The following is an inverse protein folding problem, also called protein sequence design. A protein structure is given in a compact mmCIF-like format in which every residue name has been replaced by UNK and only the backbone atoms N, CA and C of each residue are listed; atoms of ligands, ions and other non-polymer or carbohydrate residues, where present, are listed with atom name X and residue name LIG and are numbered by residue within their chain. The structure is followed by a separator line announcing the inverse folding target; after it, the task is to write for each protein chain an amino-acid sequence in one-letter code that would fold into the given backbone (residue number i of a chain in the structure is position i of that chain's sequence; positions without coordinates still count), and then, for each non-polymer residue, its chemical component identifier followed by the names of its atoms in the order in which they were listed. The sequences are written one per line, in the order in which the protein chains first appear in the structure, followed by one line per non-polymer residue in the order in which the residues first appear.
data_IF_416534257975
#
_entry.id   IF_416534257975
#
_cell.length_a   1.000
_cell.length_b   1.000
_cell.length_c   1.000
_cell.angle_alpha   90.00
_cell.angle_beta   90.00
_cell.angle_gamma   90.00
#
_symmetry.space_group_name_H-M   'P 1'
#
loop_
_entity.id
_entity.type
_entity.pdbx_description
1 polymer ?
#
# COMPACT_ATOMS: atom_id res chain seq x y z
N UNK A 1 -5.40 -36.73 5.39
CA UNK A 1 -5.82 -35.66 4.19
C UNK A 1 -5.75 -34.68 4.68
N UNK A 2 -5.32 -33.70 4.53
CA UNK A 2 -5.65 -31.99 4.56
C UNK A 2 -6.93 -32.12 3.52
N UNK A 3 -8.45 -32.30 4.28
CA UNK A 3 -9.96 -32.17 3.89
C UNK A 3 -9.24 -30.69 4.23
N UNK A 4 -9.71 -30.03 3.25
CA UNK A 4 -9.94 -28.33 3.38
C UNK A 4 -11.59 -28.37 4.27
N UNK A 5 -11.42 -28.49 5.91
CA UNK A 5 -12.44 -28.68 6.84
C UNK A 5 -13.06 -26.75 6.63
N UNK A 6 -12.91 -26.44 5.74
CA UNK A 6 -13.59 -24.91 5.14
C UNK A 6 -14.88 -25.20 5.72
N UNK A 7 -15.48 -24.57 7.18
CA UNK A 7 -16.89 -24.54 7.86
C UNK A 7 -16.97 -22.62 7.29
N UNK A 8 -18.35 -22.55 7.06
CA UNK A 8 -18.64 -21.83 6.01
C UNK A 8 -19.35 -21.42 7.27
N UNK A 9 -19.72 -19.58 7.64
CA UNK A 9 -19.90 -19.03 8.41
C UNK A 9 -21.31 -19.81 8.95
N UNK A 10 -22.03 -19.52 7.79
CA UNK A 10 -23.68 -19.83 8.18
C UNK A 10 -23.58 -21.37 8.64
N UNK A 11 -22.48 -22.76 8.28
CA UNK A 11 -22.80 -23.60 8.74
C UNK A 11 -22.22 -23.68 10.34
N UNK A 12 -21.39 -22.74 10.36
CA UNK A 12 -20.84 -22.45 12.05
C UNK A 12 -21.81 -21.78 12.30
N UNK A 13 -22.64 -21.40 12.37
CA UNK A 13 -23.85 -20.12 13.25
C UNK A 13 -22.94 -19.28 14.00
N UNK A 14 -21.82 -18.44 12.74
CA UNK A 14 -21.29 -17.79 13.73
C UNK A 14 -21.69 -16.59 13.12
N UNK A 15 -21.78 -15.42 14.71
CA UNK A 15 -22.61 -14.30 13.76
C UNK A 15 -21.99 -13.37 13.01
N UNK A 16 -22.72 -12.45 12.48
CA UNK A 16 -21.80 -11.07 11.66
C UNK A 16 -20.90 -10.69 12.12
N UNK A 17 -21.00 -9.85 13.39
CA UNK A 17 -20.04 -9.16 13.97
C UNK A 17 -18.57 -9.63 14.26
N UNK A 18 -18.65 -11.18 14.15
CA UNK A 18 -17.75 -12.13 14.11
C UNK A 18 -16.41 -12.07 13.30
N UNK A 19 -15.59 -10.51 12.48
CA UNK A 19 -15.30 -9.95 11.69
C UNK A 19 -14.01 -10.85 11.01
N UNK A 20 -13.55 -11.67 12.24
CA UNK A 20 -12.29 -12.21 12.27
C UNK A 20 -12.27 -14.14 11.62
N UNK A 21 -13.30 -14.06 11.08
CA UNK A 21 -13.60 -15.90 11.33
C UNK A 21 -13.26 -15.98 10.18
N UNK A 22 -13.25 -15.44 9.23
CA UNK A 22 -12.79 -16.17 8.04
C UNK A 22 -11.53 -16.10 7.70
N UNK A 23 -10.11 -14.60 7.96
CA UNK A 23 -9.17 -14.76 8.75
C UNK A 23 -8.50 -16.03 9.38
N UNK A 24 -9.31 -16.20 10.40
CA UNK A 24 -8.72 -17.59 11.20
C UNK A 24 -8.90 -18.68 10.72
N UNK A 25 -10.19 -18.95 9.88
CA UNK A 25 -9.75 -20.17 9.32
C UNK A 25 -8.63 -20.21 7.99
N UNK A 26 -8.55 -19.21 7.03
CA UNK A 26 -7.39 -19.30 6.20
C UNK A 26 -6.22 -19.37 6.95
N UNK A 27 -6.17 -18.72 7.83
CA UNK A 27 -4.57 -18.89 8.62
C UNK A 27 -4.77 -20.13 9.02
N UNK A 28 -5.44 -20.46 9.74
CA UNK A 28 -5.28 -22.14 10.19
C UNK A 28 -5.41 -23.11 9.11
N UNK A 29 -5.43 -23.15 7.84
CA UNK A 29 -4.97 -23.86 7.10
C UNK A 29 -3.92 -23.98 6.26
N UNK A 30 -3.00 -22.50 6.19
CA UNK A 30 -1.92 -22.34 6.09
C UNK A 30 -0.76 -22.78 7.17
N UNK A 31 -1.31 -22.84 8.51
CA UNK A 31 -0.32 -22.61 10.01
C UNK A 31 -0.65 -25.14 9.42
N UNK A 32 -1.53 -25.58 9.70
CA UNK A 32 -2.23 -26.56 9.49
C UNK A 32 -1.02 -27.29 8.71
N UNK A 33 -1.03 -27.00 7.29
CA UNK A 33 -0.14 -27.22 5.92
C UNK A 33 1.22 -26.93 6.63
N UNK A 34 1.38 -25.96 6.93
CA UNK A 34 3.03 -25.99 7.14
C UNK A 34 3.65 -26.78 8.03
N UNK A 35 2.39 -27.35 9.52
CA UNK A 35 3.17 -27.99 10.30
C UNK A 35 2.75 -29.37 10.03
N UNK A 36 2.34 -29.93 8.77
CA UNK A 36 2.63 -31.06 8.89
C UNK A 36 3.49 -32.18 8.07
N UNK A 37 3.55 -33.30 8.78
CA UNK A 37 4.50 -34.79 7.84
C UNK A 37 5.08 -34.16 6.85
N UNK A 38 6.41 -34.69 6.81
CA UNK A 38 6.98 -34.81 5.16
C UNK A 38 6.48 -35.41 4.07
N UNK A 39 6.14 -36.87 4.57
CA UNK A 39 4.98 -37.69 3.91
C UNK A 39 4.31 -37.53 3.68
N UNK A 40 3.51 -36.28 4.30
CA UNK A 40 2.00 -35.62 4.08
C UNK A 40 2.38 -34.64 3.04
N UNK A 41 3.70 -33.85 3.09
CA UNK A 41 3.75 -32.86 2.08
C UNK A 41 3.86 -33.57 0.35
N UNK A 42 5.02 -34.68 0.79
CA UNK A 42 5.32 -35.63 -0.44
C UNK A 42 4.09 -35.90 -0.87
N UNK A 43 3.16 -36.67 -0.30
CA UNK A 43 1.80 -37.02 -0.75
C UNK A 43 1.05 -36.33 -1.53
N UNK A 44 1.14 -35.10 -1.01
CA UNK A 44 0.56 -33.63 -1.42
C UNK A 44 0.88 -33.52 -2.88
N UNK A 45 2.10 -33.34 -3.15
CA UNK A 45 2.44 -32.71 -4.03
C UNK A 45 3.17 -33.86 -5.70
N UNK A 46 2.57 -34.76 -5.17
CA UNK A 46 2.79 -36.02 -6.32
C UNK A 46 1.37 -35.55 -7.20
N UNK A 47 0.63 -35.60 -5.96
CA UNK A 47 -0.72 -35.50 -6.19
C UNK A 47 -1.60 -33.70 -7.22
N UNK A 48 -0.94 -33.43 -6.29
CA UNK A 48 -1.11 -31.69 -7.14
C UNK A 48 -1.15 -31.30 -8.38
N UNK A 49 -2.14 -30.69 -8.96
CA UNK A 49 -2.86 -30.63 -10.40
C UNK A 49 -1.51 -29.74 -10.83
N UNK A 50 -0.58 -29.64 -12.22
CA UNK A 50 0.20 -28.60 -12.50
C UNK A 50 -0.40 -27.36 -12.24
N UNK A 51 0.23 -26.27 -11.74
CA UNK A 51 -0.31 -24.64 -12.16
C UNK A 51 -0.40 -24.41 -13.53
N UNK A 52 -1.61 -24.14 -13.99
CA UNK A 52 -1.76 -23.36 -15.49
C UNK A 52 -1.31 -22.08 -15.18
N UNK A 53 -0.37 -21.86 -15.85
CA UNK A 53 -0.15 -20.16 -15.82
C UNK A 53 -1.14 -18.92 -16.25
N UNK A 54 -1.87 -18.47 -15.42
CA UNK A 54 -2.90 -17.69 -15.57
C UNK A 54 -4.41 -17.98 -14.63
N UNK A 55 -5.07 -18.92 -14.16
CA UNK A 55 -5.74 -19.95 -13.82
C UNK A 55 -5.70 -19.56 -12.19
N UNK A 56 -5.28 -19.03 -11.45
CA UNK A 56 -4.90 -19.39 -10.20
C UNK A 56 -6.08 -19.17 -8.95
N UNK A 57 -7.27 -18.28 -9.82
CA UNK A 57 -8.75 -18.33 -8.60
C UNK A 57 -8.93 -19.60 -8.83
N UNK A 58 -8.96 -20.35 -9.66
CA UNK A 58 -9.90 -21.51 -9.97
C UNK A 58 -10.12 -22.86 -8.72
N UNK A 59 -8.93 -22.74 -8.37
CA UNK A 59 -8.57 -23.91 -7.50
C UNK A 59 -8.47 -24.28 -5.67
N UNK A 60 -9.71 -22.94 -5.72
CA UNK A 60 -9.71 -22.59 -4.39
C UNK A 60 -11.57 -22.68 -3.84
N UNK A 61 -11.91 -23.17 -3.05
CA UNK A 61 -13.58 -22.81 -2.74
C UNK A 61 -13.44 -21.36 -2.38
N UNK A 62 -14.97 -21.49 -3.30
CA UNK A 62 -15.32 -20.12 -3.42
C UNK A 62 -15.57 -19.26 -1.69
N UNK A 63 -16.28 -20.21 -1.31
CA UNK A 63 -16.63 -19.78 0.53
C UNK A 63 -14.58 -19.05 1.17
N UNK A 64 -13.79 -20.03 0.81
CA UNK A 64 -12.37 -19.67 0.99
C UNK A 64 -12.17 -18.57 0.60
N UNK A 65 -12.56 -17.84 -0.69
CA UNK A 65 -12.28 -16.74 -1.46
C UNK A 65 -13.37 -15.44 -0.93
N UNK A 66 -13.99 -15.61 -0.38
CA UNK A 66 -15.61 -14.70 0.26
C UNK A 66 -14.68 -13.35 0.92
N UNK A 67 -15.29 -12.36 0.60
CA UNK A 67 -14.76 -11.46 1.86
C UNK A 67 -13.53 -10.84 1.67
N UNK A 68 -12.74 -11.75 0.98
CA UNK A 68 -11.29 -10.95 0.74
C UNK A 68 -11.35 -10.05 0.70
N UNK A 69 -11.84 -8.91 -0.39
CA UNK A 69 -11.73 -7.93 -0.46
C UNK A 69 -12.34 -6.79 0.64
N UNK A 70 -13.34 -7.24 1.78
CA UNK A 70 -13.28 -6.65 2.73
C UNK A 70 -12.27 -6.41 3.86
N UNK A 71 -11.30 -7.23 3.61
CA UNK A 71 -10.37 -7.21 4.93
C UNK A 71 -8.97 -6.95 3.99
N UNK A 72 -8.89 -6.53 2.86
CA UNK A 72 -7.66 -6.38 1.61
C UNK A 72 -8.01 -4.95 0.76
N UNK A 73 -7.14 -3.94 0.34
CA UNK A 73 -7.01 -3.43 -0.43
C UNK A 73 -6.93 -4.07 -1.55
N UNK A 74 -7.70 -4.70 -2.41
CA UNK A 74 -7.66 -4.77 -3.93
C UNK A 74 -7.16 -4.18 -4.83
N UNK A 75 -6.07 -3.96 -5.21
CA UNK A 75 -5.49 -3.47 -6.34
C UNK A 75 -4.90 -1.77 -5.99
N UNK A 76 -4.96 -1.51 -4.67
CA UNK A 76 -3.89 -0.65 -3.93
C UNK A 76 -2.46 -1.16 -3.44
N UNK A 77 -1.47 -0.10 -4.59
CA UNK A 77 0.08 0.12 -4.65
C UNK A 77 0.90 0.86 -3.80
N UNK A 78 -0.19 1.86 -3.40
CA UNK A 78 0.66 2.63 -2.28
C UNK A 78 -0.39 2.46 -1.46
N UNK A 79 0.68 2.36 0.08
CA UNK A 79 -0.57 1.38 1.03
C UNK A 79 0.88 2.04 2.32
N UNK A 80 -0.31 2.74 3.52
CA UNK A 80 0.29 2.85 4.72
C UNK A 80 0.04 1.96 5.88
N UNK A 81 1.12 1.50 6.54
CA UNK A 81 1.93 0.85 7.49
C UNK A 81 1.57 1.38 8.03
N UNK A 82 1.37 2.68 9.02
CA UNK A 82 1.22 3.59 9.71
C UNK A 82 -0.24 2.99 10.37
N UNK A 83 -0.50 2.99 11.68
CA UNK A 83 -1.86 3.60 12.44
C UNK A 83 -2.54 4.47 11.73
N UNK A 84 -3.58 4.83 11.02
CA UNK A 84 -4.76 5.63 11.16
C UNK A 84 -5.69 5.57 11.66
N UNK A 85 -6.21 4.90 12.23
CA UNK A 85 -7.46 4.55 13.19
C UNK A 85 -7.37 6.01 14.06
N UNK A 86 -9.09 6.41 14.45
CA UNK A 86 -9.67 7.51 14.83
C UNK A 86 -8.66 8.07 15.84
N UNK A 87 -8.04 6.77 17.16
CA UNK A 87 -6.90 7.46 17.97
C UNK A 87 -5.49 7.78 17.41
N UNK A 88 -5.13 7.70 16.11
CA UNK A 88 -4.22 8.42 15.50
C UNK A 88 -4.16 9.54 15.05
N UNK A 89 -4.81 10.33 15.35
CA UNK A 89 -5.03 11.69 14.50
C UNK A 89 -3.68 12.42 13.47
N UNK A 90 -2.58 12.03 14.17
CA UNK A 90 -1.56 12.91 13.80
C UNK A 90 -0.94 11.95 12.38
N UNK A 91 -1.04 10.53 12.35
CA UNK A 91 -1.04 9.85 11.19
C UNK A 91 -2.40 10.12 10.40
N UNK A 92 -3.21 9.98 10.51
CA UNK A 92 -4.34 10.81 9.72
C UNK A 92 -4.16 12.13 8.84
N UNK A 93 -3.83 12.86 9.66
CA UNK A 93 -3.09 14.22 9.17
C UNK A 93 -2.29 13.89 8.24
N UNK A 94 -1.09 13.41 8.43
CA UNK A 94 0.18 13.15 7.57
C UNK A 94 0.56 12.41 6.62
N UNK A 95 -1.07 11.90 6.69
CA UNK A 95 -1.40 10.74 5.27
C UNK A 95 -2.08 11.34 4.27
N UNK A 96 -2.87 12.25 4.48
CA UNK A 96 -3.54 12.93 3.80
C UNK A 96 -2.63 14.08 3.17
N UNK A 97 -1.96 14.56 3.91
CA UNK A 97 -0.58 15.78 3.38
C UNK A 97 0.22 14.90 2.66
N UNK A 98 0.41 13.63 2.85
CA UNK A 98 1.44 12.49 2.43
C UNK A 98 0.58 12.47 0.50
N UNK A 99 -0.67 12.44 0.49
CA UNK A 99 -1.65 11.62 -0.54
C UNK A 99 -1.54 13.13 -1.60
N UNK A 100 -1.95 14.17 -1.01
CA UNK A 100 -1.66 15.51 -1.33
C UNK A 100 -0.70 16.11 -2.34
N UNK A 101 0.80 15.36 -1.71
CA UNK A 101 2.18 15.82 -2.10
C UNK A 101 2.44 14.77 -2.83
N UNK A 102 1.44 13.91 -3.30
CA UNK A 102 1.86 12.68 -4.50
C UNK A 102 0.92 12.92 -5.75
N UNK A 103 0.20 14.53 -5.57
CA UNK A 103 -0.78 14.52 -6.42
C UNK A 103 0.42 15.89 -7.34
N UNK A 104 -0.07 15.81 -8.64
CA UNK A 104 0.58 16.95 -9.45
C UNK A 104 0.16 18.48 -8.77
N UNK A 105 0.89 19.56 -8.70
CA UNK A 105 0.42 20.63 -7.77
C UNK A 105 0.67 21.83 -8.74
N UNK A 106 0.64 21.38 -10.39
CA UNK A 106 1.16 22.67 -11.40
C UNK A 106 0.06 23.13 -12.57
N UNK A 107 -1.05 23.25 -11.76
CA UNK A 107 -2.02 23.54 -12.25
C UNK A 107 -2.99 22.67 -13.64
N UNK A 108 -1.80 21.39 -13.39
CA UNK A 108 -2.11 20.13 -14.23
C UNK A 108 -3.05 18.96 -13.16
N UNK A 109 -3.32 18.26 -13.68
CA UNK A 109 -3.85 17.03 -12.80
C UNK A 109 -2.97 15.82 -13.17
N UNK A 110 -3.32 14.88 -12.11
CA UNK A 110 -2.05 13.53 -11.98
C UNK A 110 -1.60 13.35 -10.53
N UNK A 111 -0.86 12.00 -10.85
CA UNK A 111 -0.01 11.78 -9.39
C UNK A 111 1.02 11.28 -9.71
N UNK A 112 1.83 10.76 -8.84
CA UNK A 112 3.46 10.82 -9.12
C UNK A 112 3.55 9.42 -9.41
N UNK A 113 2.85 8.54 -9.12
CA UNK A 113 2.92 7.04 -8.97
C UNK A 113 1.54 6.89 -10.37
N UNK A 114 1.04 7.93 -10.52
CA UNK A 114 -0.36 7.35 -11.68
C UNK A 114 -1.43 6.80 -10.92
N UNK A 115 -2.64 6.51 -11.70
CA UNK A 115 -3.90 6.10 -11.00
C UNK A 115 -3.73 4.74 -10.05
N UNK A 116 -2.28 4.87 -9.45
CA UNK A 116 -2.20 3.59 -8.29
C UNK A 116 -3.50 3.90 -7.05
N UNK A 117 -4.52 2.87 -6.89
CA UNK A 117 -5.10 2.96 -5.09
C UNK A 117 -4.40 3.26 -4.69
N UNK A 118 -4.37 4.02 -3.34
CA UNK A 118 -3.91 4.18 -2.04
C UNK A 118 -4.53 3.36 -1.11
N UNK A 119 -4.26 3.22 -0.26
CA UNK A 119 -5.02 2.65 1.02
C UNK A 119 -4.27 2.47 2.02
N UNK A 120 -4.91 3.19 3.07
CA UNK A 120 -4.42 2.25 5.00
C UNK A 120 -4.71 1.28 5.04
N UNK A 121 -3.90 0.39 6.05
CA UNK A 121 -4.38 -0.72 6.27
C UNK A 121 -4.21 -0.69 8.13
N UNK A 122 -5.17 -1.15 8.69
CA UNK A 122 -5.76 -1.56 9.63
C UNK A 122 -5.30 -3.41 9.75
N UNK A 123 -4.39 -3.60 10.56
CA UNK A 123 -4.27 -5.18 10.48
C UNK A 123 -4.61 -5.66 11.19
N UNK A 124 -5.47 -7.33 11.29
CA UNK A 124 -6.33 -7.62 12.63
C UNK A 124 -5.88 -7.85 13.51
N UNK A 125 -6.33 -7.28 14.46
CA UNK A 125 -5.69 -7.34 16.11
C UNK A 125 -5.50 -8.99 16.77
N UNK A 126 -5.84 -9.77 16.17
CA UNK A 126 -5.71 -11.61 16.31
C UNK A 126 -4.23 -11.91 16.16
N UNK A 127 -3.66 -10.68 14.61
CA UNK A 127 -2.57 -11.58 14.23
C UNK A 127 -1.54 -10.35 14.78
N UNK A 128 -1.78 -8.96 15.13
CA UNK A 128 -1.12 -7.76 15.24
C UNK A 128 -2.13 -7.22 16.22
N UNK A 129 -2.09 -7.71 17.70
CA UNK A 129 -3.18 -6.48 18.98
C UNK A 129 -2.04 -5.47 19.14
N UNK A 130 -1.02 -4.87 18.45
CA UNK A 130 -0.23 -3.42 18.87
C UNK A 130 0.02 -3.12 17.10
N UNK A 131 -0.99 -2.54 16.97
CA UNK A 131 -0.56 -1.95 15.83
C UNK A 131 0.19 -1.54 15.26
N UNK A 132 1.54 -0.90 16.31
CA UNK A 132 2.53 -0.12 16.16
C UNK A 132 3.99 -1.10 15.40
N UNK A 133 3.48 -2.33 15.85
CA UNK A 133 4.26 -3.61 15.58
C UNK A 133 4.57 -3.96 13.97
N UNK A 134 3.28 -3.81 12.94
CA UNK A 134 3.44 -3.46 12.02
C UNK A 134 4.41 -2.73 10.94
N UNK A 135 4.66 -3.64 9.86
CA UNK A 135 6.11 -2.83 9.30
C UNK A 135 6.24 -3.58 7.66
N UNK A 136 7.54 -2.83 7.05
CA UNK A 136 7.91 -3.56 5.78
C UNK A 136 8.17 -5.06 5.51
N UNK A 137 8.38 -5.25 6.80
CA UNK A 137 9.11 -6.99 6.93
C UNK A 137 7.86 -7.80 7.44
N UNK A 138 7.13 -7.42 7.43
CA UNK A 138 6.06 -8.15 7.96
C UNK A 138 4.68 -7.80 6.94
N UNK A 139 5.05 -7.14 6.17
CA UNK A 139 3.97 -6.88 4.98
C UNK A 139 3.48 -7.97 4.39
N UNK A 140 4.66 -8.39 3.84
CA UNK A 140 4.33 -9.78 2.72
C UNK A 140 3.84 -11.19 3.16
N UNK A 141 4.28 -11.28 4.67
CA UNK A 141 3.78 -12.21 5.12
C UNK A 141 2.46 -12.30 5.40
N UNK A 142 2.10 -10.95 5.59
CA UNK A 142 0.44 -10.63 6.60
C UNK A 142 -0.07 -10.40 5.13
N UNK A 143 0.04 -9.64 3.97
CA UNK A 143 -0.91 -9.76 2.69
C UNK A 143 -1.41 -10.96 2.31
N UNK A 144 -0.22 -12.01 2.36
CA UNK A 144 -0.74 -13.01 1.62
C UNK A 144 -0.75 -14.66 2.07
N UNK A 145 -0.54 -14.59 2.99
CA UNK A 145 -0.78 -15.42 4.18
C UNK A 145 -2.00 -15.47 5.26
N UNK A 146 -1.74 -14.14 5.67
CA UNK A 146 -3.07 -13.84 6.86
C UNK A 146 -4.61 -13.85 5.52
N UNK A 147 -4.61 -13.84 4.55
CA UNK A 147 -5.58 -13.76 3.41
C UNK A 147 -5.31 -15.17 3.09
N UNK A 148 -4.56 -15.88 3.43
CA UNK A 148 -4.45 -17.11 2.73
C UNK A 148 -4.35 -17.28 0.84
N UNK A 149 -3.81 -16.25 0.30
CA UNK A 149 -3.87 -15.81 -0.96
C UNK A 149 -3.08 -16.82 -1.96
N UNK A 150 -3.61 -17.41 -1.87
CA UNK A 150 -3.02 -19.75 -2.89
C UNK A 150 -2.23 -18.78 -3.80
N UNK A 151 -3.59 -18.08 -4.58
CA UNK A 151 -2.54 -17.48 -6.18
C UNK A 151 -0.86 -16.78 -6.03
N UNK A 152 -1.03 -16.48 -4.60
CA UNK A 152 0.70 -15.95 -4.54
C UNK A 152 1.41 -16.83 -4.08
N UNK A 153 1.27 -17.39 -2.95
CA UNK A 153 2.15 -18.25 -2.64
C UNK A 153 1.89 -19.57 -3.01
N UNK A 154 3.00 -19.95 -3.06
CA UNK A 154 3.10 -21.60 -3.44
C UNK A 154 4.42 -21.88 -1.87
N UNK A 155 3.78 -23.45 -1.52
CA UNK A 155 4.71 -24.06 -0.43
C UNK A 155 5.88 -25.21 -1.10
N UNK A 156 7.09 -25.02 -0.90
CA UNK A 156 7.91 -26.19 -1.55
C UNK A 156 8.06 -27.61 -0.50
N UNK A 157 8.24 -28.58 -1.14
CA UNK A 157 7.95 -30.01 -0.49
C UNK A 157 8.59 -30.12 0.55
N UNK A 158 10.01 -29.31 0.97
CA UNK A 158 10.46 -29.57 2.50
C UNK A 158 9.68 -28.19 3.86
N UNK A 159 8.32 -27.56 2.51
CA UNK A 159 7.34 -26.59 4.18
C UNK A 159 7.85 -25.33 3.80
N UNK A 160 8.57 -25.06 2.67
CA UNK A 160 8.96 -23.83 2.79
C UNK A 160 7.66 -22.38 2.10
N UNK A 161 7.85 -21.56 2.40
CA UNK A 161 6.50 -20.89 1.39
C UNK A 161 7.39 -20.05 0.83
N UNK A 162 7.01 -19.57 -0.81
CA UNK A 162 7.60 -18.87 -1.60
C UNK A 162 6.32 -17.69 -2.26
N UNK A 163 6.46 -16.46 -1.98
CA UNK A 163 5.40 -15.70 -2.77
C UNK A 163 5.79 -15.26 -3.90
N UNK A 164 4.96 -15.64 -4.73
CA UNK A 164 5.31 -15.53 -6.40
C UNK A 164 4.56 -14.79 -7.21
N UNK A 165 3.70 -14.08 -6.74
CA UNK A 165 2.59 -13.18 -7.55
C UNK A 165 3.10 -11.44 -6.67
N UNK A 166 3.92 -11.37 -5.62
CA UNK A 166 3.86 -9.87 -4.60
C UNK A 166 5.09 -9.33 -4.87
N UNK A 167 6.32 -10.03 -5.87
CA UNK A 167 7.65 -9.83 -5.85
C UNK A 167 7.74 -8.73 -6.67
N UNK A 168 6.58 -8.27 -7.50
CA UNK A 168 6.38 -6.47 -7.77
C UNK A 168 6.64 -6.00 -6.54
N UNK A 169 7.56 -4.70 -7.33
CA UNK A 169 7.59 -3.50 -6.33
C UNK A 169 6.41 -2.97 -5.43
N UNK A 170 6.63 -2.20 -4.49
CA UNK A 170 5.44 -1.74 -3.31
C UNK A 170 6.01 -0.60 -3.25
N UNK A 171 5.02 0.77 -3.35
CA UNK A 171 5.19 1.62 -2.31
C UNK A 171 4.70 1.58 -0.94
N UNK A 172 5.36 1.31 0.01
CA UNK A 172 5.16 1.47 1.38
C UNK A 172 5.40 2.46 2.19
N UNK A 173 4.81 2.89 2.85
CA UNK A 173 4.82 3.83 4.07
C UNK A 173 4.60 3.38 5.53
N UNK A 174 5.86 3.36 6.32
CA UNK A 174 5.68 3.29 7.21
C UNK A 174 5.49 4.29 8.56
N UNK A 175 6.10 4.42 9.87
CA UNK A 175 5.83 5.56 10.95
C UNK A 175 6.58 6.65 10.72
N UNK A 176 8.26 5.88 10.20
CA UNK A 176 9.25 6.79 9.50
C UNK A 176 9.36 7.82 8.40
N UNK A 177 8.26 6.86 7.08
CA UNK A 177 8.13 7.17 6.15
C UNK A 177 6.96 8.89 6.56
N UNK A 178 6.14 8.36 7.14
CA UNK A 178 4.72 9.09 7.64
C UNK A 178 5.33 10.06 7.84
N UNK A 179 6.22 10.59 8.86
CA UNK A 179 6.69 11.38 10.04
C UNK A 179 7.35 12.26 9.58
N UNK A 180 8.00 11.50 8.41
CA UNK A 180 9.23 12.27 6.94
C UNK A 180 9.00 12.88 5.75
N UNK A 181 7.62 12.41 5.60
CA UNK A 181 6.89 13.07 4.19
C UNK A 181 7.51 12.32 3.07
N UNK A 182 7.50 10.90 3.06
CA UNK A 182 8.47 10.21 2.43
C UNK A 182 7.73 8.85 1.91
N UNK A 183 7.80 8.24 0.66
CA UNK A 183 7.03 7.28 0.13
C UNK A 183 8.55 6.05 -0.21
N UNK A 184 8.50 5.05 0.81
CA UNK A 184 9.37 4.01 0.36
C UNK A 184 9.32 2.93 -0.59
N UNK A 185 9.79 2.99 -1.78
CA UNK A 185 9.98 1.42 -2.78
C UNK A 185 10.53 0.76 -2.36
N UNK A 186 9.72 -0.96 -2.05
CA UNK A 186 9.90 -2.25 -1.57
C UNK A 186 10.25 -3.35 -1.93
N UNK A 187 11.35 -3.96 -2.83
CA UNK A 187 11.37 -5.18 -3.61
C UNK A 187 11.39 -6.04 -2.67
N UNK A 188 10.41 -7.50 -2.40
CA UNK A 188 10.75 -8.50 -1.68
C UNK A 188 11.52 -9.29 -2.43
N UNK A 189 12.37 -10.55 -2.06
CA UNK A 189 12.74 -12.11 -2.58
C UNK A 189 11.70 -12.92 -2.54
N UNK A 190 11.53 -13.88 -2.95
CA UNK A 190 10.44 -15.26 -3.15
C UNK A 190 10.60 -15.54 -1.73
N UNK A 191 11.13 -15.35 -0.91
CA UNK A 191 11.05 -16.13 0.50
C UNK A 191 10.70 -14.81 1.72
N UNK A 192 10.12 -13.98 1.21
CA UNK A 192 9.24 -12.54 1.88
C UNK A 192 10.47 -12.08 2.48
N UNK A 193 11.52 -12.03 2.30
CA UNK A 193 12.76 -10.92 2.90
C UNK A 193 12.84 -10.25 1.88
N UNK A 194 13.31 -8.61 2.64
CA UNK A 194 13.36 -7.22 2.01
C UNK A 194 14.27 -7.55 1.14
N UNK A 195 14.73 -7.46 -0.31
CA UNK A 195 15.31 -7.61 -1.04
C UNK A 195 16.29 -6.26 -1.43
N UNK A 196 15.50 -5.23 -1.15
CA UNK A 196 16.04 -3.77 -1.68
C UNK A 196 15.13 -2.89 -0.85
N UNK A 197 15.35 -1.79 -0.38
CA UNK A 197 14.27 -0.50 -0.25
C UNK A 197 15.03 0.80 -0.42
N UNK A 198 14.08 2.10 -0.95
CA UNK A 198 14.69 3.14 -0.86
C UNK A 198 13.44 4.43 -0.55
N UNK A 199 13.65 5.24 0.02
CA UNK A 199 12.98 6.27 0.52
C UNK A 199 13.03 7.37 -1.15
N UNK A 200 11.93 8.31 -0.99
CA UNK A 200 11.83 8.94 -1.49
C UNK A 200 10.51 10.13 -1.23
N UNK A 201 10.96 11.44 -1.04
CA UNK A 201 9.83 12.13 -1.07
C UNK A 201 8.71 12.03 -2.12
N UNK A 202 7.36 12.09 -1.68
CA UNK A 202 6.26 11.69 -2.60
C UNK A 202 5.90 12.44 -3.71
N UNK A 203 6.17 14.17 -3.79
CA UNK A 203 6.44 14.37 -5.07
C UNK A 203 7.40 13.85 -6.10
N UNK A 204 8.52 13.21 -5.12
CA UNK A 204 9.45 12.78 -6.30
C UNK A 204 9.41 11.22 -6.74
N UNK A 205 8.35 11.09 -6.11
CA UNK A 205 8.09 9.56 -6.77
C UNK A 205 8.20 9.21 -8.43
N UNK A 206 7.75 10.45 -9.16
CA UNK A 206 7.38 10.41 -10.46
C UNK A 206 8.25 10.00 -11.60
N UNK A 207 9.75 10.77 -11.17
CA UNK A 207 10.53 9.71 -11.91
C UNK A 207 10.86 8.43 -11.63
N UNK A 208 11.02 7.86 -10.05
CA UNK A 208 10.93 6.38 -10.20
C UNK A 208 9.64 5.99 -10.62
N UNK A 209 8.30 5.82 -10.63
CA UNK A 209 7.37 5.00 -11.33
C UNK A 209 7.51 5.64 -12.73
N UNK A 210 8.44 6.71 -13.42
CA UNK A 210 8.62 6.65 -15.21
C UNK A 210 9.74 5.36 -15.45
N UNK A 211 10.48 5.35 -14.42
CA UNK A 211 11.73 4.56 -15.00
C UNK A 211 11.55 2.78 -14.35
N UNK A 212 10.94 2.85 -13.43
CA UNK A 212 10.36 1.70 -13.17
C UNK A 212 9.49 0.70 -13.77
N UNK A 213 8.14 1.27 -13.67
CA UNK A 213 6.88 0.84 -14.57
C UNK A 213 6.81 1.33 -15.72
N UNK A 214 7.13 2.24 -16.14
CA UNK A 214 6.79 2.87 -17.15
C UNK A 214 8.09 2.39 -18.36
N UNK A 215 9.08 2.38 -17.98
CA UNK A 215 10.33 2.31 -18.41
C UNK A 215 10.95 0.82 -18.44
N UNK A 216 10.17 0.15 -17.35
CA UNK A 216 10.57 -1.63 -16.96
C UNK A 216 11.84 -1.39 -17.00
N UNK A 217 12.37 -0.66 -16.48
CA UNK A 217 13.66 -0.80 -15.34
C UNK A 217 13.74 -1.10 -14.30
N UNK A 218 15.52 -1.98 -14.05
CA UNK A 218 15.33 -2.89 -12.60
C UNK A 218 15.36 -1.71 -11.64
N UNK A 219 14.62 -2.37 -10.81
CA UNK A 219 14.53 -1.11 -9.67
C UNK A 219 16.65 -0.83 -8.76
N UNK A 220 17.36 -1.66 -9.50
CA UNK A 220 18.51 -1.47 -8.87
C UNK A 220 18.94 -0.27 -9.51
N UNK A 221 18.92 -0.32 -11.02
CA UNK A 221 19.46 0.67 -11.92
C UNK A 221 18.50 1.77 -11.23
N UNK A 222 17.28 1.73 -10.78
CA UNK A 222 16.16 3.04 -10.48
C UNK A 222 16.83 3.85 -9.38
N UNK A 223 17.44 2.47 -8.64
CA UNK A 223 18.13 3.06 -7.12
C UNK A 223 20.02 3.45 -7.12
N UNK A 224 20.39 3.27 -8.08
CA UNK A 224 21.53 3.31 -8.34
C UNK A 224 21.86 4.82 -9.29
N UNK A 225 20.84 4.87 -9.94
CA UNK A 225 21.14 6.38 -10.90
C UNK A 225 20.01 7.48 -9.95
N UNK A 226 19.81 6.82 -9.03
CA UNK A 226 19.13 7.93 -7.81
C UNK A 226 17.77 8.58 -8.56
N UNK A 227 17.14 7.92 -9.82
CA UNK A 227 16.07 8.76 -9.72
C UNK A 227 14.59 9.08 -8.44
N UNK A 228 14.51 9.81 -8.74
CA UNK A 228 13.51 10.67 -8.02
C UNK A 228 14.30 11.59 -6.88
N UNK A 229 15.97 11.67 -7.29
CA UNK A 229 16.71 12.90 -6.18
C UNK A 229 17.59 12.45 -6.44
N UNK A 230 18.83 13.41 -7.43
CA UNK A 230 20.45 12.91 -6.92
C UNK A 230 20.77 13.42 -6.14
N UNK A 231 20.74 14.82 -5.96
CA UNK A 231 20.98 15.38 -4.43
C UNK A 231 20.59 14.82 -3.00
N UNK A 232 20.93 14.80 -1.80
CA UNK A 232 20.64 13.91 -0.68
C UNK A 232 19.84 15.04 0.14
N UNK A 233 19.58 16.09 -0.33
CA UNK A 233 19.22 16.99 0.22
C UNK A 233 17.56 17.20 -0.41
N UNK A 234 17.39 16.49 -1.55
CA UNK A 234 15.79 16.45 -2.48
C UNK A 234 15.15 15.43 -1.55
N UNK A 235 15.64 14.78 -1.31
CA UNK A 235 14.95 13.31 -0.23
C UNK A 235 15.09 13.88 1.36
N UNK A 236 15.59 15.22 1.69
CA UNK A 236 15.55 15.14 3.24
C UNK A 236 14.63 14.70 3.53
N UNK A 237 14.49 15.22 4.77
CA UNK A 237 13.10 14.31 5.89
C UNK A 237 12.23 15.93 5.78
N UNK A 238 11.03 15.77 5.42
CA UNK A 238 9.77 17.29 5.25
C UNK A 238 9.32 16.86 7.08
N UNK A 239 9.26 18.21 7.59
CA UNK A 239 8.11 18.45 9.04
C UNK A 239 7.24 18.65 8.23
N UNK A 240 6.41 17.44 8.16
CA UNK A 240 4.91 16.96 8.16
C UNK A 240 3.76 17.65 9.26
N UNK A 241 4.37 18.26 10.29
CA UNK A 241 3.59 19.16 10.93
C UNK A 241 2.86 20.51 9.93
N UNK A 242 3.76 20.85 9.73
CA UNK A 242 3.36 22.04 8.70
C UNK A 242 2.11 22.80 7.63
N UNK A 243 1.23 23.09 7.77
CA UNK A 243 0.17 23.44 6.82
C UNK A 243 1.08 22.89 5.33
N UNK A 244 -0.15 22.39 4.55
CA UNK A 244 0.68 21.64 3.48
C UNK A 244 1.03 22.79 2.46
N UNK A 245 0.54 24.05 2.50
CA UNK A 245 0.98 25.79 1.14
C UNK A 245 2.32 25.93 1.80
N UNK A 246 2.48 25.94 3.07
CA UNK A 246 3.52 26.50 3.81
C UNK A 246 5.19 25.38 3.63
N UNK A 247 4.88 24.20 3.53
CA UNK A 247 5.28 23.49 2.83
C UNK A 247 5.89 23.23 1.34
N UNK A 248 4.73 23.39 0.48
CA UNK A 248 5.25 23.57 -0.83
C UNK A 248 6.07 25.26 -0.91
N UNK A 249 5.68 26.27 -0.12
CA UNK A 249 6.23 27.73 -0.43
C UNK A 249 7.91 27.39 -0.19
N UNK A 250 8.15 26.98 1.04
CA UNK A 250 9.34 26.72 1.36
C UNK A 250 10.12 25.71 0.87
N UNK A 251 9.75 24.34 0.13
CA UNK A 251 9.97 23.82 -0.55
C UNK A 251 10.60 24.61 -1.72
N UNK A 252 9.83 25.43 -2.50
CA UNK A 252 9.69 26.65 -3.85
C UNK A 252 11.13 27.07 -3.05
N UNK A 253 10.98 27.90 -2.07
CA UNK A 253 12.08 29.10 -1.82
C UNK A 253 13.56 28.56 -1.73
N UNK A 254 13.68 27.45 -1.15
CA UNK A 254 14.71 25.99 -1.37
C UNK A 254 15.25 25.60 -2.72
N UNK A 255 14.49 25.74 -3.77
CA UNK A 255 14.75 25.21 -5.16
C UNK A 255 14.38 23.90 -5.39
N UNK A 256 13.26 22.68 -4.26
CA UNK A 256 13.72 21.64 -4.03
C UNK A 256 12.60 20.92 -4.86
N UNK A 257 11.76 21.92 -5.60
CA UNK A 257 10.45 20.84 -6.15
C UNK A 257 10.84 20.40 -7.32
N UNK A 258 10.52 19.73 -7.94
CA UNK A 258 10.62 19.25 -9.20
C UNK A 258 9.79 19.72 -10.35
N UNK A 259 10.58 19.56 -11.57
CA UNK A 259 9.35 19.92 -12.76
C UNK A 259 7.93 19.23 -12.75
N UNK A 260 7.19 19.92 -12.55
CA UNK A 260 5.56 19.14 -12.51
C UNK A 260 5.09 19.62 -10.67
N UNK A 261 5.71 20.61 -10.35
CA UNK A 261 5.26 20.73 -8.73
C UNK A 261 5.76 22.18 -8.88
N UNK A 262 6.07 22.88 -10.14
CA UNK A 262 6.61 24.58 -9.55
C UNK A 262 5.39 25.29 -9.51
N UNK A 263 4.11 25.19 -9.52
CA UNK A 263 2.65 25.53 -9.13
C UNK A 263 3.57 27.01 -8.26
N UNK A 264 2.62 27.68 -8.10
CA UNK A 264 2.40 29.12 -7.04
C UNK A 264 1.13 29.04 -5.80
N UNK A 265 1.07 29.75 -5.06
CA UNK A 265 0.36 29.30 -3.94
C UNK A 265 -1.19 29.23 -4.68
N UNK A 266 -1.42 30.10 -5.47
CA UNK A 266 -2.79 30.38 -5.96
C UNK A 266 -3.23 29.06 -6.44
N UNK A 267 -2.63 28.53 -7.67
CA UNK A 267 -2.40 27.56 -8.39
C UNK A 267 -2.54 25.98 -7.02
N UNK A 268 -1.14 25.88 -6.24
CA UNK A 268 -1.36 24.72 -5.47
C UNK A 268 -2.94 24.85 -4.69
N UNK A 269 -3.64 26.31 -4.17
CA UNK A 269 -4.59 26.50 -3.31
C UNK A 269 -5.58 25.63 -4.44
N UNK A 270 -5.86 25.97 -5.15
CA UNK A 270 -6.73 25.63 -6.40
C UNK A 270 -6.45 24.06 -6.46
N UNK A 271 -5.49 23.83 -6.90
CA UNK A 271 -5.26 21.94 -7.24
C UNK A 271 -5.52 21.41 -5.63
N UNK A 272 -5.09 21.86 -4.59
CA UNK A 272 -5.87 21.15 -3.70
C UNK A 272 -6.94 20.81 -3.53
N UNK A 273 -7.72 22.26 -3.64
CA UNK A 273 -9.38 22.03 -3.48
C UNK A 273 -9.82 21.02 -4.11
N UNK A 274 -9.15 20.79 -5.65
CA UNK A 274 -9.77 19.69 -6.15
C UNK A 274 -9.45 18.11 -6.09
N UNK A 275 -8.15 17.97 -5.24
CA UNK A 275 -7.74 16.52 -4.99
C UNK A 275 -8.40 15.80 -3.39
N UNK A 276 -8.94 17.59 -2.77
CA UNK A 276 -8.85 17.08 -1.68
C UNK A 276 -10.19 18.36 -1.04
N UNK A 277 -11.21 18.70 -1.59
CA UNK A 277 -12.06 19.45 -1.27
C UNK A 277 -12.07 19.70 0.32
N UNK A 278 -12.06 20.91 0.43
CA UNK A 278 -12.29 21.82 1.72
C UNK A 278 -11.20 21.37 2.93
N UNK A 279 -9.78 20.65 2.26
CA UNK A 279 -9.04 20.20 3.39
C UNK A 279 -8.74 21.33 3.78
N UNK A 280 -7.85 22.48 2.71
CA UNK A 280 -7.63 23.53 3.35
C UNK A 280 -8.06 24.36 4.70
N UNK A 281 -9.49 24.11 4.65
CA UNK A 281 -9.74 24.88 5.75
C UNK A 281 -10.10 23.93 6.95
N UNK A 282 -10.34 22.98 6.84
CA UNK A 282 -9.69 22.12 7.89
C UNK A 282 -8.40 21.96 8.58
N UNK A 283 -7.73 21.77 7.46
CA UNK A 283 -6.00 22.53 7.68
C UNK A 283 -6.00 23.57 8.74
N UNK A 284 -6.29 24.71 8.30
CA UNK A 284 -6.18 25.86 8.89
C UNK A 284 -7.26 26.19 10.32
N UNK A 285 -8.02 25.40 10.77
CA UNK A 285 -9.15 25.32 12.27
C UNK A 285 -8.40 24.30 12.74
N UNK A 286 -7.52 23.73 11.72
CA UNK A 286 -6.52 21.97 12.83
C UNK A 286 -8.07 21.40 13.18
N UNK A 287 -8.00 20.56 12.28
CA UNK A 287 -9.12 20.16 12.03
C UNK A 287 -8.63 19.02 10.59
N UNK A 288 -7.46 18.49 10.07
CA UNK A 288 -7.60 18.20 8.81
C UNK A 288 -7.17 16.50 8.94
N UNK A 289 -7.12 16.05 10.41
CA UNK A 289 -6.98 14.61 10.82
C UNK A 289 -8.42 14.10 10.42
N UNK A 290 -9.79 15.08 10.73
CA UNK A 290 -11.12 14.90 10.81
C UNK A 290 -11.55 14.50 9.40
N UNK A 291 -10.62 14.92 8.08
CA UNK A 291 -11.27 14.90 6.68
C UNK A 291 -11.21 13.54 6.80
N UNK A 292 -11.65 13.17 5.29
CA UNK A 292 -12.78 11.84 5.00
C UNK A 292 -11.88 10.87 3.65
N UNK A 293 -10.93 10.64 4.21
CA UNK A 293 -9.71 9.79 3.13
C UNK A 293 -10.67 9.23 2.44
N UNK A 294 -11.95 9.30 2.30
CA UNK A 294 -12.89 8.82 0.88
C UNK A 294 -13.64 9.85 0.31
N UNK A 295 -13.72 11.11 0.57
CA UNK A 295 -13.65 12.17 -0.57
C UNK A 295 -12.16 13.07 -0.75
N UNK A 296 -11.23 11.90 -0.96
CA UNK A 296 -9.80 12.31 -1.68
C UNK A 296 -10.25 12.09 -3.69
N UNK A 297 -10.21 12.98 -4.26
CA UNK A 297 -10.70 12.78 -5.22
C UNK A 297 -9.59 12.02 -6.33
N UNK A 298 -9.60 11.04 -7.37
CA UNK A 298 -8.86 10.38 -7.87
C UNK A 298 -8.23 11.09 -8.93
N UNK A 299 -7.16 11.53 -9.24
CA UNK A 299 -6.10 11.91 -10.44
C UNK A 299 -6.76 12.08 -11.98
N UNK A 300 -7.54 11.35 -11.95
CA UNK A 300 -8.68 11.13 -13.44
C UNK A 300 -9.21 11.88 -13.31
N UNK A 301 -10.51 11.66 -12.31
CA UNK A 301 -11.34 12.62 -12.13
C UNK A 301 -11.18 13.91 -11.78
N UNK A 302 -10.17 14.23 -11.19
CA UNK A 302 -9.54 15.75 -10.79
C UNK A 302 -9.51 16.69 -12.04
N UNK A 303 -9.35 15.69 -12.69
CA UNK A 303 -8.45 16.19 -14.58
C UNK A 303 -9.97 16.81 -14.72
N UNK A 304 -11.09 15.72 -15.16
CA UNK A 304 -12.41 16.01 -15.53
C UNK A 304 -12.76 17.24 -15.04
N UNK A 305 -12.99 17.42 -13.43
CA UNK A 305 -13.23 18.36 -13.15
C UNK A 305 -12.64 19.77 -13.33
N UNK A 306 -11.02 19.96 -13.43
CA UNK A 306 -10.86 20.87 -13.85
C UNK A 306 -10.80 21.23 -15.54
N UNK A 307 -11.32 20.39 -16.23
CA UNK A 307 -11.39 20.80 -17.86
C UNK A 307 -13.11 20.85 -17.75
N UNK A 308 -13.43 20.88 -16.72
CA UNK A 308 -15.16 22.11 -16.87
C UNK A 308 -14.99 22.89 -15.69
N UNK A 309 -14.11 23.24 -15.16
CA UNK A 309 -13.85 24.83 -14.07
C UNK A 309 -13.26 25.85 -15.00
N UNK A 310 -12.90 25.27 -16.67
CA UNK A 310 -12.16 26.45 -17.50
C UNK A 310 -12.82 26.42 -18.48
#
# INVERSE_FOLDING_TARGET
MVQENWISRETANVPAANEDYEVRQRRNLVETWAKATQEFRDLYHNRAPLRIPGLTHQAHPEAALSRIAYSYPVGARLICLAPLSEASRSNRSKWIKLYILSCRLDGEMGHCLKSNPHAGIEPTPATFPEPTTFSMTVFLPWYTLETANFGNIVMTRNGSVLFLGCTEPWFLVDQNDLDTGRITTVQFENNGEILMTFPRRAYYMFPVYTYFPGLRKPLSEVKQSREGGVRPEQNAALDMTLPVIERLEGAKARGELIPFFDGARDTWTEDIDIYAPGYLLMEADGKEADHDHSQLIDPVDAYDIRLQSL
#
